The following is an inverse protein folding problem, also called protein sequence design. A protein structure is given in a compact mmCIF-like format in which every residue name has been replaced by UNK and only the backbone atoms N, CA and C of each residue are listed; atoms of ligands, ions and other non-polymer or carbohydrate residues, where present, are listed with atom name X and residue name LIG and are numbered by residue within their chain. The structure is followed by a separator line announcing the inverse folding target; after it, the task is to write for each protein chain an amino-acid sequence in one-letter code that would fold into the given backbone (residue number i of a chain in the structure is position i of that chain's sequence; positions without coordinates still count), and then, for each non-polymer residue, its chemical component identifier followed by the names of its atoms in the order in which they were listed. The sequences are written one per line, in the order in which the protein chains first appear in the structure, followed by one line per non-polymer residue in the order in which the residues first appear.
data_IF_919663296712
#
_entry.id   IF_919663296712
#
_cell.length_a   1.000
_cell.length_b   1.000
_cell.length_c   1.000
_cell.angle_alpha   90.00
_cell.angle_beta   90.00
_cell.angle_gamma   90.00
#
_symmetry.space_group_name_H-M   'P 1'
#
loop_
_entity.id
_entity.type
_entity.pdbx_description
1 polymer ?
#
# COMPACT_ATOMS: atom_id res chain seq x y z
N UNK A 1 65.07 12.61 -78.33
CA UNK A 1 65.10 11.41 -76.91
C UNK A 1 64.59 12.83 -75.30
N UNK A 2 63.34 12.56 -75.43
CA UNK A 2 62.85 13.35 -74.21
C UNK A 2 61.81 12.67 -73.65
N UNK A 3 62.39 12.01 -72.71
CA UNK A 3 61.54 11.47 -71.34
C UNK A 3 60.84 12.50 -70.88
N UNK A 4 59.20 12.19 -70.88
CA UNK A 4 58.20 12.87 -70.14
C UNK A 4 57.59 12.19 -68.89
N UNK A 5 58.09 12.29 -67.64
CA UNK A 5 57.53 12.03 -66.40
C UNK A 5 56.23 12.82 -66.11
N UNK A 6 54.93 12.19 -66.04
CA UNK A 6 53.86 12.46 -65.83
C UNK A 6 53.73 11.92 -64.72
N UNK A 7 53.57 13.11 -63.70
CA UNK A 7 53.20 13.29 -62.32
C UNK A 7 51.80 13.22 -61.63
N UNK A 8 51.27 11.88 -61.33
CA UNK A 8 50.03 11.63 -61.15
C UNK A 8 49.85 12.16 -59.48
N UNK A 9 48.91 13.10 -59.38
CA UNK A 9 48.51 14.06 -58.54
C UNK A 9 47.53 13.41 -57.59
N UNK A 10 47.65 12.12 -56.60
CA UNK A 10 46.27 11.68 -56.02
C UNK A 10 45.93 12.93 -55.32
N UNK A 11 44.96 13.43 -55.27
CA UNK A 11 43.60 14.07 -54.56
C UNK A 11 42.96 13.19 -53.18
N UNK A 12 43.83 13.20 -52.02
CA UNK A 12 43.04 12.67 -50.84
C UNK A 12 41.71 13.15 -50.24
N UNK A 13 40.86 12.84 -50.53
CA UNK A 13 39.38 13.24 -50.01
C UNK A 13 39.64 13.05 -48.51
N UNK A 14 39.67 13.59 -47.38
CA UNK A 14 39.44 13.78 -45.75
C UNK A 14 37.77 13.56 -45.91
N UNK A 15 36.93 12.68 -45.52
CA UNK A 15 35.89 12.23 -45.33
C UNK A 15 35.87 12.99 -43.86
N UNK A 16 35.44 14.25 -43.25
CA UNK A 16 34.94 14.30 -41.78
C UNK A 16 33.79 13.89 -41.33
N UNK A 17 33.50 12.75 -41.08
CA UNK A 17 32.61 11.82 -40.25
C UNK A 17 32.03 12.96 -38.73
N UNK A 18 31.40 14.22 -39.29
CA UNK A 18 30.59 14.72 -38.37
C UNK A 18 29.89 13.63 -37.11
N UNK A 19 30.17 13.16 -36.35
CA UNK A 19 29.50 12.27 -35.23
C UNK A 19 28.57 13.56 -34.79
N UNK A 20 27.48 13.45 -34.73
CA UNK A 20 26.36 14.42 -33.63
C UNK A 20 26.88 13.68 -32.46
N UNK A 21 27.53 14.55 -31.28
CA UNK A 21 27.73 14.34 -30.39
C UNK A 21 26.33 14.26 -29.73
N UNK A 22 25.84 12.71 -29.18
CA UNK A 22 24.47 13.36 -28.43
C UNK A 22 24.62 13.96 -27.16
N UNK A 23 24.62 14.83 -26.73
CA UNK A 23 24.50 15.74 -25.73
C UNK A 23 23.50 14.82 -24.94
N UNK A 24 24.03 13.47 -23.64
CA UNK A 24 23.32 13.23 -22.82
C UNK A 24 22.49 14.12 -22.24
N UNK A 25 21.38 14.32 -22.65
CA UNK A 25 20.56 15.17 -21.60
C UNK A 25 20.66 14.42 -20.39
N UNK A 26 21.13 15.07 -19.34
CA UNK A 26 21.29 15.23 -17.80
C UNK A 26 19.91 15.22 -17.23
N UNK A 27 18.63 14.48 -17.47
CA UNK A 27 17.65 14.18 -17.35
C UNK A 27 18.00 14.20 -15.77
N UNK A 28 17.74 14.83 -14.82
CA UNK A 28 17.51 14.94 -13.29
C UNK A 28 17.46 13.58 -12.95
N UNK A 29 18.43 12.57 -12.23
CA UNK A 29 17.73 11.50 -11.84
C UNK A 29 16.63 11.47 -11.06
N UNK A 30 15.85 11.07 -11.62
CA UNK A 30 14.26 10.53 -10.89
C UNK A 30 14.91 9.98 -10.16
N UNK A 31 14.82 11.21 -8.12
CA UNK A 31 15.14 9.98 -6.69
C UNK A 31 13.99 9.40 -6.92
N UNK A 32 13.29 8.10 -7.68
CA UNK A 32 11.94 7.41 -7.67
C UNK A 32 12.98 6.06 -7.31
N UNK A 33 12.58 5.67 -5.70
CA UNK A 33 13.03 4.66 -5.45
C UNK A 33 11.81 3.53 -6.15
N UNK A 34 12.76 2.22 -5.86
CA UNK A 34 12.10 1.35 -6.97
C UNK A 34 10.38 0.69 -6.50
N UNK A 35 10.12 1.23 -5.23
CA UNK A 35 8.74 1.10 -5.10
C UNK A 35 8.01 -0.04 -4.34
N UNK A 36 9.08 -1.59 -4.35
CA UNK A 36 8.48 -2.86 -4.01
C UNK A 36 10.04 -3.29 -3.33
N UNK A 37 9.07 -4.22 -2.08
CA UNK A 37 10.68 -5.03 -1.71
C UNK A 37 10.21 -6.58 -1.22
N UNK A 38 10.77 -7.30 -1.62
CA UNK A 38 10.50 -8.77 -1.18
C UNK A 38 10.73 -9.10 0.17
N UNK A 39 9.92 -10.05 0.70
CA UNK A 39 9.81 -11.03 2.05
C UNK A 39 9.18 -12.45 2.24
N UNK A 40 10.16 -13.08 2.48
CA UNK A 40 9.83 -14.77 2.32
C UNK A 40 8.89 -14.96 3.63
N UNK A 41 7.57 -15.74 3.53
CA UNK A 41 6.95 -15.93 4.85
C UNK A 41 6.94 -17.73 4.87
N UNK A 42 7.40 -18.09 5.46
CA UNK A 42 7.66 -20.06 5.25
C UNK A 42 7.56 -20.23 3.27
N UNK A 43 7.02 -20.98 3.06
CA UNK A 43 6.50 -21.58 1.53
C UNK A 43 6.19 -20.00 1.06
N UNK A 44 5.21 -19.18 1.51
CA UNK A 44 4.89 -17.65 0.84
C UNK A 44 5.97 -16.84 0.70
N UNK A 45 5.75 -16.04 -0.35
CA UNK A 45 6.68 -14.73 -0.49
C UNK A 45 5.33 -13.35 -0.61
N UNK A 46 5.67 -12.62 0.26
CA UNK A 46 5.25 -11.40 0.30
C UNK A 46 6.05 -9.87 -0.02
N UNK A 47 5.42 -9.75 -1.15
CA UNK A 47 5.62 -8.17 -2.20
C UNK A 47 5.46 -7.11 -1.28
N UNK A 48 6.09 -6.23 -0.68
CA UNK A 48 5.38 -4.95 -0.39
C UNK A 48 5.51 -3.73 -1.63
N UNK A 49 4.30 -2.82 -1.70
CA UNK A 49 4.37 -2.44 -2.81
C UNK A 49 3.99 -1.38 -2.67
N UNK A 50 4.69 0.22 -2.93
CA UNK A 50 4.35 1.26 -2.81
C UNK A 50 3.60 2.17 -3.67
N UNK A 51 2.67 2.51 -3.17
CA UNK A 51 1.60 3.92 -4.03
C UNK A 51 1.88 5.10 -4.12
N UNK A 52 3.18 5.28 -3.65
CA UNK A 52 3.43 6.47 -3.13
C UNK A 52 3.53 7.20 -1.69
N UNK A 53 3.44 8.33 -1.49
CA UNK A 53 3.80 9.49 -0.18
C UNK A 53 2.80 10.42 -0.39
N UNK A 54 1.95 11.09 0.85
CA UNK A 54 1.66 12.12 0.48
C UNK A 54 1.72 13.12 1.76
N UNK A 55 1.71 14.07 1.97
CA UNK A 55 1.72 15.33 3.08
C UNK A 55 1.00 15.20 4.21
N UNK A 56 1.10 14.59 5.21
CA UNK A 56 -0.15 14.31 5.69
C UNK A 56 0.00 15.19 7.23
N UNK A 57 -1.07 16.50 7.55
CA UNK A 57 -0.88 16.82 8.79
C UNK A 57 -1.10 16.16 9.92
N UNK A 58 -0.33 15.42 10.91
CA UNK A 58 -0.94 14.54 11.94
C UNK A 58 -1.76 15.30 12.79
N UNK A 59 -1.09 16.15 13.45
CA UNK A 59 -2.17 17.08 14.04
C UNK A 59 -3.33 17.44 14.24
N UNK A 60 -3.85 17.73 12.73
CA UNK A 60 -4.94 17.62 11.68
C UNK A 60 -5.83 16.39 11.66
N UNK A 61 -5.18 15.60 11.42
CA UNK A 61 -5.70 14.15 11.36
C UNK A 61 -6.11 13.01 12.48
N UNK A 62 -4.81 13.30 13.75
CA UNK A 62 -5.29 12.30 14.57
C UNK A 62 -6.27 13.17 15.66
N UNK A 63 -6.99 12.49 16.58
CA UNK A 63 -7.82 12.75 17.15
C UNK A 63 -7.53 11.84 18.83
N UNK A 64 -8.56 13.07 19.64
CA UNK A 64 -8.54 12.16 20.96
C UNK A 64 -7.27 12.37 22.00
N UNK A 65 -6.24 13.00 21.58
CA UNK A 65 -5.14 13.22 21.91
C UNK A 65 -4.61 14.46 23.12
N UNK A 66 -4.18 14.65 24.20
CA UNK A 66 -4.34 16.06 24.76
C UNK A 66 -3.15 17.15 23.72
N UNK A 67 -3.66 17.93 24.38
CA UNK A 67 -3.08 19.85 23.58
C UNK A 67 -1.33 19.32 23.47
N UNK A 68 -1.03 19.45 22.49
CA UNK A 68 0.16 18.89 22.03
C UNK A 68 1.18 17.80 22.01
N UNK A 69 0.32 16.36 22.69
CA UNK A 69 0.76 15.27 22.59
C UNK A 69 0.92 14.52 21.37
N UNK A 70 0.58 15.00 20.14
CA UNK A 70 0.76 14.70 19.03
C UNK A 70 1.94 15.15 18.76
N UNK A 71 2.36 16.63 18.32
CA UNK A 71 3.65 17.00 18.08
C UNK A 71 4.53 16.82 18.99
N UNK A 72 4.01 15.88 20.64
CA UNK A 72 5.31 15.70 21.54
C UNK A 72 6.16 14.21 21.07
N UNK A 73 4.83 13.66 20.59
CA UNK A 73 5.57 12.39 20.07
C UNK A 73 6.03 12.37 18.89
N UNK A 74 5.79 13.46 17.97
CA UNK A 74 6.20 12.75 16.70
C UNK A 74 7.67 14.24 16.89
N UNK A 75 8.11 14.78 18.02
CA UNK A 75 9.48 15.12 17.87
C UNK A 75 10.49 14.34 18.93
N UNK A 76 9.85 13.28 19.41
CA UNK A 76 10.33 12.14 20.01
C UNK A 76 11.00 11.04 18.69
N UNK A 77 10.72 11.16 17.68
CA UNK A 77 10.61 10.43 16.53
C UNK A 77 11.59 11.26 15.33
N UNK A 78 11.93 12.48 15.62
CA UNK A 78 12.44 13.41 14.47
C UNK A 78 11.40 13.53 13.63
N UNK A 79 10.22 13.24 13.89
CA UNK A 79 9.01 13.80 12.68
C UNK A 79 8.30 15.55 13.15
N UNK A 80 8.03 15.99 12.06
CA UNK A 80 7.71 17.03 11.54
C UNK A 80 5.79 16.86 12.19
N UNK A 81 5.34 17.79 12.35
CA UNK A 81 3.81 17.78 12.17
C UNK A 81 3.21 17.25 10.85
N UNK A 82 3.92 17.91 9.70
CA UNK A 82 3.48 17.27 8.75
C UNK A 82 4.38 15.98 8.13
N UNK A 83 4.02 14.81 7.55
CA UNK A 83 4.75 14.05 7.50
C UNK A 83 4.58 13.47 5.63
N UNK A 84 5.62 12.68 5.33
CA UNK A 84 5.52 12.06 3.49
C UNK A 84 4.79 10.27 4.55
N UNK A 85 3.54 10.50 4.32
CA UNK A 85 2.51 9.54 5.30
C UNK A 85 2.87 8.49 3.36
N UNK A 86 3.31 7.46 3.53
CA UNK A 86 3.12 6.29 3.17
C UNK A 86 1.72 5.51 2.41
N UNK A 87 1.27 4.92 1.26
CA UNK A 87 0.31 4.31 0.76
C UNK A 87 0.89 3.27 0.31
N UNK A 88 1.12 1.76 1.37
CA UNK A 88 1.23 0.93 0.88
C UNK A 88 0.11 -0.37 0.48
N UNK A 89 0.45 -1.43 -0.18
CA UNK A 89 -0.28 -2.73 -0.53
C UNK A 89 0.83 -3.87 -0.86
N UNK A 90 0.28 -4.60 -0.80
CA UNK A 90 1.10 -6.34 0.07
C UNK A 90 0.61 -7.46 -1.26
N UNK A 91 1.45 -7.86 -2.40
CA UNK A 91 0.94 -9.09 -3.11
C UNK A 91 1.59 -10.13 -2.26
N UNK A 92 0.86 -10.77 -2.38
CA UNK A 92 1.07 -12.03 -1.30
C UNK A 92 0.93 -13.53 -2.52
N UNK A 93 2.16 -14.17 -2.79
CA UNK A 93 2.60 -15.28 -3.78
C UNK A 93 2.16 -16.12 -2.80
N UNK A 94 0.68 -17.37 -2.82
CA UNK A 94 0.63 -18.12 -2.01
C UNK A 94 0.23 -19.46 -2.84
N UNK A 95 0.11 -20.47 -2.36
CA UNK A 95 -0.32 -21.72 -3.04
C UNK A 95 -0.36 -21.88 -4.87
N UNK A 96 0.44 -21.01 -5.21
CA UNK A 96 0.36 -20.89 -7.14
C UNK A 96 -0.55 -19.69 -7.41
N UNK A 97 -0.87 -19.51 -6.33
CA UNK A 97 -1.65 -17.85 -6.28
C UNK A 97 -1.15 -16.65 -6.43
N UNK A 98 -1.57 -15.50 -7.49
CA UNK A 98 -1.19 -14.03 -6.66
C UNK A 98 -2.24 -13.36 -6.32
N UNK A 99 -2.64 -12.86 -4.78
CA UNK A 99 -3.02 -12.46 -4.26
C UNK A 99 -2.78 -10.83 -3.71
N UNK A 100 -3.44 -10.25 -4.32
CA UNK A 100 -3.21 -8.39 -3.64
C UNK A 100 -3.91 -8.10 -2.46
N UNK A 101 -3.12 -7.56 -1.55
CA UNK A 101 -3.97 -6.41 -0.37
C UNK A 101 -4.03 -5.59 -0.69
N UNK A 102 -5.24 -4.81 -0.77
CA UNK A 102 -5.25 -3.59 -1.49
C UNK A 102 -5.08 -2.90 -2.75
N UNK A 103 -5.47 -2.07 -3.65
CA UNK A 103 -5.05 -1.79 -4.99
C UNK A 103 -4.75 -0.31 -5.30
N UNK A 104 -4.18 0.13 -3.90
CA UNK A 104 -3.85 2.06 -4.07
C UNK A 104 -4.98 2.77 -4.21
N UNK A 105 -4.47 4.23 -4.75
CA UNK A 105 -5.61 5.11 -4.58
C UNK A 105 -5.39 5.50 -6.62
N UNK A 106 -4.73 5.03 -7.33
CA UNK A 106 -4.80 5.10 -8.90
C UNK A 106 -4.40 6.96 -9.05
N UNK A 107 -5.05 7.31 -9.97
CA UNK A 107 -5.16 8.92 -10.15
C UNK A 107 -5.65 9.71 -9.31
N UNK A 108 -6.24 9.44 -8.10
CA UNK A 108 -7.51 10.52 -7.64
C UNK A 108 -6.74 11.20 -6.53
N UNK A 109 -5.59 10.84 -5.95
CA UNK A 109 -4.60 11.96 -5.24
C UNK A 109 -3.71 12.74 -5.94
N UNK A 110 -3.69 12.71 -7.01
CA UNK A 110 -2.28 13.73 -7.82
C UNK A 110 -1.30 12.43 -8.52
N UNK A 111 -0.66 13.03 -8.71
CA UNK A 111 1.08 12.46 -9.57
C UNK A 111 1.96 11.63 -8.49
N UNK A 112 1.89 12.10 -7.14
CA UNK A 112 2.49 11.22 -6.27
C UNK A 112 1.99 10.10 -5.91
N UNK A 113 1.42 9.81 -6.28
CA UNK A 113 0.34 8.56 -5.40
C UNK A 113 0.06 7.91 -6.72
N UNK A 114 -0.43 6.59 -6.90
CA UNK A 114 -1.20 6.02 -7.95
C UNK A 114 0.06 5.26 -8.44
N UNK A 115 0.65 4.48 -8.08
CA UNK A 115 2.21 3.86 -8.19
C UNK A 115 1.68 2.53 -8.08
N UNK A 116 0.68 2.01 -7.86
CA UNK A 116 0.85 0.34 -7.48
C UNK A 116 1.28 -0.70 -8.88
N UNK A 117 0.40 -0.55 -9.66
CA UNK A 117 0.43 -1.29 -10.93
C UNK A 117 2.15 -0.91 -11.60
N UNK A 118 2.85 0.61 -11.55
CA UNK A 118 4.15 0.45 -11.78
C UNK A 118 5.38 -0.45 -10.64
N UNK A 119 4.64 -0.37 -9.56
CA UNK A 119 5.77 -1.06 -8.16
C UNK A 119 5.32 -2.97 -8.63
N UNK A 120 4.27 -3.23 -8.90
CA UNK A 120 3.77 -4.18 -9.58
C UNK A 120 4.63 -4.85 -10.60
N UNK A 121 4.38 -3.69 -12.12
CA UNK A 121 5.37 -4.17 -12.94
C UNK A 121 7.05 -4.51 -12.96
N UNK A 122 7.30 -2.65 -11.73
CA UNK A 122 8.92 -3.23 -10.97
C UNK A 122 9.04 -4.63 -10.37
N UNK A 123 8.12 -5.17 -9.69
CA UNK A 123 8.53 -6.35 -9.09
C UNK A 123 8.32 -7.61 -9.70
N UNK A 124 8.05 -7.15 -11.64
CA UNK A 124 8.19 -8.54 -12.20
C UNK A 124 6.79 -9.25 -12.78
N UNK A 125 5.55 -8.59 -11.69
CA UNK A 125 4.09 -9.16 -12.32
C UNK A 125 3.51 -8.38 -13.08
N UNK A 126 2.37 -8.53 -13.74
CA UNK A 126 1.47 -7.91 -14.34
C UNK A 126 0.14 -7.47 -13.57
N UNK A 127 -0.73 -6.73 -13.80
CA UNK A 127 -2.05 -6.62 -13.57
C UNK A 127 -2.81 -7.96 -13.73
N UNK A 128 -2.87 -8.43 -15.23
CA UNK A 128 -3.45 -9.83 -15.23
C UNK A 128 -2.84 -10.70 -15.10
N UNK A 129 -2.18 -11.11 -13.92
CA UNK A 129 -1.79 -12.31 -12.99
C UNK A 129 -2.52 -12.46 -11.95
N UNK A 130 -3.03 -11.21 -11.56
CA UNK A 130 -3.50 -10.60 -10.04
C UNK A 130 -4.49 -11.71 -10.20
N UNK A 131 -5.01 -12.93 -8.92
CA UNK A 131 -6.02 -13.99 -8.84
C UNK A 131 -6.99 -13.60 -8.24
N UNK A 132 -6.49 -12.70 -7.22
CA UNK A 132 -7.20 -12.04 -5.86
C UNK A 132 -6.78 -10.72 -5.73
N UNK A 133 -7.83 -10.04 -5.15
CA UNK A 133 -7.71 -8.74 -4.47
C UNK A 133 -8.49 -9.14 -2.91
N UNK A 134 -8.25 -8.78 -2.09
CA UNK A 134 -8.36 -8.53 -0.81
C UNK A 134 -8.34 -7.14 -0.41
N UNK A 135 -9.80 -6.15 0.24
CA UNK A 135 -9.41 -5.16 0.41
C UNK A 135 -9.94 -5.19 2.10
N UNK A 136 -8.90 -4.54 2.61
CA UNK A 136 -8.88 -4.06 3.92
C UNK A 136 -10.38 -3.18 4.17
N UNK A 137 -10.73 -2.45 3.47
CA UNK A 137 -12.17 -1.87 3.81
C UNK A 137 -12.05 -0.53 2.04
N UNK A 138 -13.23 0.16 2.41
CA UNK A 138 -13.78 1.19 1.41
C UNK A 138 -12.31 2.49 0.95
N UNK A 139 -11.88 2.82 1.74
CA UNK A 139 -10.91 4.07 1.23
C UNK A 139 -10.41 3.85 0.17
N UNK A 140 -10.35 5.27 -0.64
CA UNK A 140 -9.91 5.90 -1.91
C UNK A 140 -8.56 5.29 -2.08
N UNK A 141 -7.50 5.44 -1.25
CA UNK A 141 -6.48 5.06 -1.29
C UNK A 141 -6.01 3.45 -1.01
N UNK A 142 -6.98 2.29 -0.97
CA UNK A 142 -7.14 0.75 -0.24
C UNK A 142 -8.06 0.24 -2.06
N UNK A 143 -8.91 1.13 -2.47
CA UNK A 143 -10.18 0.79 -3.98
C UNK A 143 -9.54 1.55 -4.88
N UNK A 144 -8.78 2.81 -4.92
CA UNK A 144 -8.75 3.46 -6.18
C UNK A 144 -8.28 2.94 -7.09
N UNK A 145 -7.40 2.03 -7.26
CA UNK A 145 -6.49 1.49 -8.15
C UNK A 145 -6.96 -0.10 -8.75
N UNK A 146 -8.53 -0.18 -8.42
CA UNK A 146 -9.29 -1.14 -8.77
C UNK A 146 -9.74 -0.79 -10.04
N UNK A 147 -10.37 0.41 -10.63
CA UNK A 147 -10.14 0.80 -12.09
C UNK A 147 -9.31 1.40 -12.59
N UNK A 148 -9.22 1.92 -14.00
CA UNK A 148 -8.08 2.74 -14.09
C UNK A 148 -8.84 3.54 -15.66
N UNK A 149 -9.76 4.57 -14.82
CA UNK A 149 -10.86 5.19 -15.74
C UNK A 149 -11.88 4.51 -15.76
N UNK A 150 -12.24 3.93 -16.56
CA UNK A 150 -13.61 3.12 -17.09
C UNK A 150 -13.25 1.52 -17.04
N UNK A 151 -11.78 1.48 -16.81
CA UNK A 151 -11.70 0.01 -17.09
C UNK A 151 -11.44 -0.71 -16.12
N UNK A 152 -11.50 -2.24 -15.41
CA UNK A 152 -10.70 -2.82 -14.60
C UNK A 152 -9.65 -2.99 -14.69
N UNK A 153 -9.03 -2.66 -13.46
CA UNK A 153 -7.18 -2.66 -13.63
C UNK A 153 -6.66 -3.90 -13.23
N UNK A 154 -7.63 -4.88 -13.16
CA UNK A 154 -7.16 -6.48 -13.00
C UNK A 154 -8.48 -6.90 -13.32
N UNK A 155 -8.16 -7.31 -14.75
CA UNK A 155 -9.19 -8.16 -15.27
C UNK A 155 -9.58 -9.54 -14.92
N UNK A 156 -8.35 -9.98 -14.53
CA UNK A 156 -8.91 -11.71 -14.52
C UNK A 156 -8.94 -11.85 -13.23
N UNK A 157 -8.73 -10.65 -11.77
CA UNK A 157 -8.75 -10.90 -10.25
C UNK A 157 -10.03 -10.95 -10.23
N UNK A 158 -10.45 -11.58 -8.93
CA UNK A 158 -11.67 -11.60 -8.46
C UNK A 158 -11.65 -10.84 -7.08
N UNK A 159 -12.35 -9.85 -6.95
CA UNK A 159 -12.41 -8.74 -5.57
C UNK A 159 -12.87 -9.41 -4.22
N UNK A 160 -12.61 -9.47 -2.73
CA UNK A 160 -12.73 -9.81 -1.77
C UNK A 160 -12.95 -8.81 -1.08
N UNK A 161 -14.16 -8.48 -0.72
CA UNK A 161 -14.16 -8.03 0.45
C UNK A 161 -15.29 -7.90 1.92
N UNK A 162 -15.16 -8.02 3.04
CA UNK A 162 -16.18 -8.37 4.33
C UNK A 162 -17.19 -7.95 3.78
N UNK A 163 -19.12 -8.76 4.00
CA UNK A 163 -19.92 -8.27 3.96
C UNK A 163 -20.62 -6.98 4.86
N UNK A 164 -20.21 -7.28 5.72
CA UNK A 164 -20.35 -5.85 6.62
C UNK A 164 -20.06 -4.57 5.68
N UNK A 165 -19.39 -4.78 5.30
CA UNK A 165 -18.00 -3.09 5.04
C UNK A 165 -19.11 -3.35 3.22
N UNK A 166 -19.65 -4.11 2.18
CA UNK A 166 -20.27 -3.93 1.14
C UNK A 166 -21.60 -3.60 1.47
N UNK A 167 -22.24 -4.02 2.26
CA UNK A 167 -23.51 -3.83 2.67
C UNK A 167 -24.06 -2.53 3.17
N UNK A 168 -22.62 -1.75 3.78
CA UNK A 168 -23.06 -0.65 4.36
C UNK A 168 -22.78 0.66 3.38
N UNK A 169 -21.76 0.18 2.43
CA UNK A 169 -21.01 1.43 1.57
C UNK A 169 -22.06 1.53 0.33
N UNK A 170 -22.39 0.39 -0.43
CA UNK A 170 -23.18 0.20 -1.34
C UNK A 170 -24.34 0.50 -1.31
N UNK A 171 -24.61 0.75 0.05
CA UNK A 171 -26.39 1.08 0.46
C UNK A 171 -26.42 2.17 0.21
N UNK A 172 -27.25 2.76 -1.13
CA UNK A 172 -27.89 4.48 -0.95
C UNK A 172 -28.63 4.38 0.51
N UNK A 173 -29.13 3.99 1.18
CA UNK A 173 -30.35 4.55 2.37
C UNK A 173 -29.39 4.59 3.86
N UNK A 174 -27.59 3.88 3.45
CA UNK A 174 -26.58 4.37 4.56
C UNK A 174 -26.07 5.96 4.28
N UNK A 175 -25.93 5.68 2.66
CA UNK A 175 -25.36 7.61 2.13
C UNK A 175 -26.14 8.57 2.73
N UNK A 176 -27.94 7.94 2.10
CA UNK A 176 -28.76 9.06 2.56
C UNK A 176 -28.60 9.63 4.09
N UNK A 177 -28.14 8.82 5.15
CA UNK A 177 -28.36 9.27 6.70
C UNK A 177 -26.85 9.24 6.92
N UNK A 178 -25.73 9.63 6.21
CA UNK A 178 -24.06 9.78 6.90
C UNK A 178 -24.23 11.50 6.47
N UNK A 179 -23.31 11.76 7.68
CA UNK A 179 -22.50 13.14 7.93
C UNK A 179 -22.27 13.20 6.21
N UNK A 180 -22.36 14.63 6.08
CA UNK A 180 -21.56 15.12 4.13
C UNK A 180 -20.54 14.97 4.56
N UNK A 181 -19.52 14.95 5.08
CA UNK A 181 -17.89 14.71 5.11
C UNK A 181 -17.89 13.53 4.90
N UNK A 182 -18.87 12.02 5.09
CA UNK A 182 -18.49 10.65 5.06
C UNK A 182 -19.42 10.61 3.88
N UNK A 183 -19.95 11.00 2.88
CA UNK A 183 -20.68 10.91 1.80
C UNK A 183 -19.62 10.38 1.02
N UNK A 184 -18.43 11.17 0.83
CA UNK A 184 -17.09 11.00 -0.06
C UNK A 184 -16.98 9.03 -0.04
N UNK A 185 -17.06 8.43 0.92
CA UNK A 185 -16.64 6.86 0.80
C UNK A 185 -17.85 6.12 -0.05
N UNK A 186 -18.84 6.81 0.31
CA UNK A 186 -19.78 6.20 -0.64
C UNK A 186 -19.73 6.50 -2.35
N UNK A 187 -19.42 7.58 -2.37
CA UNK A 187 -19.20 7.97 -4.07
C UNK A 187 -18.11 6.98 -4.18
N UNK A 188 -17.09 6.97 -3.36
CA UNK A 188 -15.62 6.20 -3.92
C UNK A 188 -16.38 4.59 -3.89
N UNK A 189 -17.49 3.71 -3.37
CA UNK A 189 -17.48 2.79 -3.52
C UNK A 189 -18.53 2.33 -4.46
N UNK A 190 -19.21 3.74 -5.10
CA UNK A 190 -19.71 3.52 -6.30
C UNK A 190 -19.25 4.14 -7.34
N UNK A 191 -18.09 4.73 -7.56
CA UNK A 191 -17.47 5.02 -8.83
C UNK A 191 -16.10 3.49 -8.86
N UNK A 192 -15.79 2.67 -7.63
CA UNK A 192 -14.64 1.71 -7.58
C UNK A 192 -15.30 0.65 -7.57
N UNK A 193 -15.72 0.41 -6.56
CA UNK A 193 -16.41 -0.97 -5.96
C UNK A 193 -17.48 -1.53 -7.03
N UNK A 194 -18.79 -0.60 -7.42
CA UNK A 194 -20.06 -1.25 -8.37
C UNK A 194 -19.78 -1.54 -9.63
N UNK A 195 -18.49 -0.99 -10.06
CA UNK A 195 -18.71 -1.65 -11.41
C UNK A 195 -17.76 -3.16 -11.42
N UNK A 196 -16.90 -3.31 -10.71
CA UNK A 196 -16.61 -4.61 -10.01
C UNK A 196 -17.67 -5.59 -9.88
N UNK A 197 -18.41 -5.27 -8.93
CA UNK A 197 -20.10 -5.98 -8.46
C UNK A 197 -20.86 -6.02 -9.62
N UNK A 198 -20.79 -5.12 -10.92
CA UNK A 198 -21.71 -5.38 -12.16
C UNK A 198 -21.28 -6.31 -13.12
N UNK A 199 -19.70 -6.25 -12.86
CA UNK A 199 -18.84 -7.57 -13.70
C UNK A 199 -18.67 -8.58 -13.00
N UNK A 200 -19.57 -8.97 -12.27
CA UNK A 200 -19.97 -10.31 -11.45
C UNK A 200 -17.86 -10.82 -10.78
N UNK A 201 -17.19 -9.51 -10.86
CA UNK A 201 -15.91 -10.14 -10.39
C UNK A 201 -16.13 -9.81 -8.48
N UNK A 202 -16.74 -9.28 -7.86
CA UNK A 202 -17.13 -9.02 -6.46
C UNK A 202 -17.68 -10.23 -5.82
N UNK A 203 -16.50 -10.66 -5.08
CA UNK A 203 -17.21 -11.70 -3.39
C UNK A 203 -17.36 -10.88 -2.30
N UNK A 204 -18.34 -11.50 -1.59
CA UNK A 204 -18.28 -11.26 0.12
C UNK A 204 -18.20 -11.89 0.83
N UNK A 205 -17.64 -11.59 1.81
CA UNK A 205 -16.85 -12.94 3.08
C UNK A 205 -17.58 -12.63 4.20
N UNK A 206 -18.09 -13.44 5.16
CA UNK A 206 -18.01 -13.21 6.61
C UNK A 206 -16.99 -13.93 6.78
N UNK A 207 -16.70 -13.22 8.49
CA UNK A 207 -15.23 -14.18 9.41
C UNK A 207 -15.67 -15.08 9.82
N UNK A 208 -14.85 -15.77 10.37
CA UNK A 208 -14.62 -17.16 10.81
C UNK A 208 -14.14 -18.14 10.13
N UNK A 209 -13.60 -18.41 8.94
CA UNK A 209 -12.71 -19.11 7.82
C UNK A 209 -12.01 -18.55 6.85
N UNK A 210 -10.45 -19.14 6.48
CA UNK A 210 -10.00 -19.18 5.57
C UNK A 210 -10.51 -18.84 4.00
N UNK A 211 -10.47 -17.76 3.58
CA UNK A 211 -10.46 -17.44 2.41
C UNK A 211 -9.81 -17.99 1.38
N UNK A 212 -8.17 -18.50 1.53
CA UNK A 212 -7.24 -19.46 0.48
C UNK A 212 -6.94 -19.69 1.32
N UNK A 213 -6.30 -21.11 1.01
CA UNK A 213 -5.23 -21.88 2.64
C UNK A 213 -4.43 -21.18 2.71
N UNK A 214 -4.40 -20.81 4.57
CA UNK A 214 -3.24 -20.28 5.19
C UNK A 214 -3.49 -18.58 5.13
N UNK A 215 -4.08 -18.21 4.55
CA UNK A 215 -5.49 -16.63 4.37
C UNK A 215 -6.74 -16.44 5.15
N UNK A 216 -6.65 -16.00 6.17
CA UNK A 216 -7.80 -15.86 7.16
C UNK A 216 -8.22 -14.43 7.40
N UNK A 217 -9.24 -13.47 6.94
CA UNK A 217 -9.83 -12.56 7.51
C UNK A 217 -10.20 -12.55 8.98
N UNK A 218 -9.91 -11.93 9.34
CA UNK A 218 -10.00 -11.01 10.88
C UNK A 218 -10.52 -9.73 11.03
N UNK A 219 -11.62 -9.92 11.53
CA UNK A 219 -12.37 -8.51 12.33
C UNK A 219 -11.46 -7.74 12.68
N UNK A 220 -11.69 -6.55 11.78
CA UNK A 220 -10.63 -5.20 12.49
C UNK A 220 -11.71 -4.09 12.88
N UNK A 221 -12.91 -4.04 13.24
CA UNK A 221 -13.69 -2.93 12.94
C UNK A 221 -13.29 -1.83 13.72
N UNK A 222 -13.86 -0.81 13.22
CA UNK A 222 -14.17 0.53 14.15
C UNK A 222 -13.44 1.93 13.22
N UNK A 223 -12.35 1.69 12.35
CA UNK A 223 -11.95 2.36 10.97
C UNK A 223 -13.10 2.32 9.87
N UNK A 224 -13.12 1.79 9.95
CA UNK A 224 -14.79 1.58 9.28
C UNK A 224 -15.55 0.17 9.90
N UNK A 225 -17.05 0.27 9.20
CA UNK A 225 -17.83 -0.91 10.32
C UNK A 225 -17.67 -2.10 9.91
N UNK A 226 -17.27 -2.19 8.20
CA UNK A 226 -16.48 -3.58 8.01
C UNK A 226 -14.94 -3.37 8.12
N UNK A 227 -14.35 -3.10 8.48
CA UNK A 227 -12.93 -2.91 8.34
C UNK A 227 -12.41 -4.62 8.74
N UNK A 228 -11.08 -5.09 7.67
CA UNK A 228 -10.79 -6.71 7.66
C UNK A 228 -8.87 -6.21 7.74
N UNK A 229 -8.73 -7.18 9.16
CA UNK A 229 -7.04 -7.89 8.71
C UNK A 229 -6.72 -9.20 7.75
N UNK A 230 -5.86 -9.13 7.11
CA UNK A 230 -6.02 -10.28 6.87
C UNK A 230 -4.41 -11.13 7.38
N UNK A 231 -4.92 -12.35 8.21
CA UNK A 231 -3.59 -13.12 8.87
C UNK A 231 -3.24 -14.21 7.65
N UNK A 232 -2.10 -14.07 7.41
CA UNK A 232 -1.23 -14.93 6.32
C UNK A 232 -0.13 -16.04 7.41
N UNK A 233 -0.74 -17.10 6.88
CA UNK A 233 0.57 -17.95 7.63
C UNK A 233 0.96 -19.55 6.57
N UNK A 234 2.42 -19.56 7.28
CA UNK A 234 2.83 -21.00 6.36
C UNK A 234 3.75 -21.27 7.18
N UNK A 235 3.76 -22.98 7.31
CA UNK A 235 5.42 -23.27 7.83
C UNK A 235 5.64 -22.99 9.30
N UNK A 236 4.60 -22.44 10.10
CA UNK A 236 4.29 -21.91 11.71
C UNK A 236 4.73 -20.46 11.66
N UNK A 237 5.44 -20.05 10.36
CA UNK A 237 5.00 -18.09 10.27
C UNK A 237 4.14 -17.55 9.98
N UNK A 238 3.79 -16.38 10.55
CA UNK A 238 2.72 -15.60 10.65
C UNK A 238 2.92 -14.48 10.53
N UNK A 239 2.07 -13.12 9.53
CA UNK A 239 1.90 -12.05 9.21
C UNK A 239 0.32 -11.64 9.28
N UNK A 240 0.35 -10.50 10.17
CA UNK A 240 -0.82 -9.64 10.30
C UNK A 240 -0.86 -9.03 9.70
N UNK A 241 -1.52 -8.19 8.06
CA UNK A 241 -1.78 -6.89 7.42
C UNK A 241 -2.96 -6.49 8.42
N UNK A 242 -2.79 -5.28 8.57
CA UNK A 242 -3.72 -4.03 9.84
C UNK A 242 -4.38 -3.23 8.82
N UNK A 243 -4.04 -2.86 7.71
CA UNK A 243 -4.79 -1.72 7.29
C UNK A 243 -4.95 -0.62 7.84
N UNK A 244 -6.12 0.46 8.09
CA UNK A 244 -5.90 1.36 8.53
C UNK A 244 -6.23 1.31 10.94
N UNK A 245 -6.28 0.53 10.79
CA UNK A 245 -5.92 0.63 12.50
C UNK A 245 -4.92 1.31 12.90
N UNK A 246 -4.22 1.29 12.32
CA UNK A 246 -2.60 2.10 12.37
C UNK A 246 -2.34 2.89 11.36
N UNK A 247 -2.19 3.94 11.82
CA UNK A 247 -1.75 4.84 10.62
C UNK A 247 -0.54 5.52 10.66
N UNK A 248 -0.41 6.23 12.08
CA UNK A 248 1.03 6.45 12.72
C UNK A 248 1.93 5.51 13.75
N UNK A 249 3.07 4.98 13.38
CA UNK A 249 3.88 4.29 14.36
C UNK A 249 4.60 5.44 15.50
N UNK A 250 4.88 6.58 15.11
CA UNK A 250 5.50 7.70 16.52
C UNK A 250 4.16 8.09 17.43
N UNK A 251 3.17 7.98 16.77
CA UNK A 251 1.95 8.25 18.00
C UNK A 251 1.06 6.93 18.40
N UNK A 252 0.55 6.35 17.53
CA UNK A 252 -0.76 5.53 18.32
C UNK A 252 0.25 4.05 18.36
N UNK A 253 1.34 3.65 18.34
CA UNK A 253 2.23 2.92 19.12
C UNK A 253 2.08 3.45 20.39
N UNK A 254 3.19 4.62 20.68
CA UNK A 254 2.98 4.86 22.69
C UNK A 254 1.54 4.92 22.77
N UNK A 255 0.71 6.03 22.37
CA UNK A 255 -0.19 6.36 22.72
C UNK A 255 -1.89 5.27 22.37
N UNK A 256 -2.08 4.44 22.07
CA UNK A 256 -2.82 3.40 21.36
C UNK A 256 -4.54 3.67 21.21
N UNK A 257 -4.83 4.71 22.09
CA UNK A 257 -5.43 5.28 22.29
C UNK A 257 -6.27 6.72 21.44
N UNK A 258 -4.82 6.90 21.32
CA UNK A 258 -4.99 8.61 19.47
C UNK A 258 -6.03 7.68 18.61
N UNK A 259 -6.81 8.34 17.99
CA UNK A 259 -7.65 8.62 17.04
C UNK A 259 -7.62 9.20 15.87
N UNK A 260 -8.15 9.23 14.86
CA UNK A 260 -8.47 9.49 13.76
C UNK A 260 -9.74 9.81 13.25
N UNK A 261 -9.51 11.11 12.88
CA UNK A 261 -10.83 11.81 11.91
C UNK A 261 -11.35 10.92 11.31
N UNK A 262 -10.82 9.98 10.00
CA UNK A 262 -11.16 9.26 9.00
C UNK A 262 -11.94 8.20 10.31
N UNK A 263 -11.86 7.76 11.72
CA UNK A 263 -12.47 5.98 12.12
C UNK A 263 -14.36 6.83 12.20
N UNK A 264 -14.68 5.55 11.61
CA UNK A 264 -16.41 5.70 11.48
C UNK A 264 -16.51 5.42 13.05
N UNK A 265 -15.76 4.28 13.92
CA UNK A 265 -16.04 4.56 15.43
C UNK A 265 -14.84 4.53 15.74
N UNK A 266 -14.49 5.83 16.17
CA UNK A 266 -13.51 6.07 17.31
C UNK A 266 -12.98 5.10 18.30
N UNK A 267 -14.11 5.23 19.34
CA UNK A 267 -14.14 3.93 20.15
C UNK A 267 -13.43 2.81 20.27
N UNK A 268 -14.26 1.93 19.54
CA UNK A 268 -14.17 1.09 18.31
C UNK A 268 -12.93 0.65 17.72
N UNK A 269 -12.10 1.27 16.97
CA UNK A 269 -11.02 1.61 16.40
C UNK A 269 -9.75 1.28 17.39
N UNK A 270 -9.96 2.70 18.59
CA UNK A 270 -9.11 2.62 19.49
C UNK A 270 -8.87 0.68 20.24
N UNK A 271 -10.00 0.69 20.44
CA UNK A 271 -10.48 -0.75 21.31
C UNK A 271 -9.53 -1.97 20.08
N UNK A 272 -9.55 -1.58 19.26
CA UNK A 272 -9.22 -3.07 18.41
C UNK A 272 -7.84 -2.91 17.77
N UNK A 273 -7.63 -1.28 17.75
CA UNK A 273 -5.79 -1.30 18.09
C UNK A 273 -5.45 -1.82 19.07
N UNK A 274 -5.78 -1.32 20.02
CA UNK A 274 -5.02 -2.00 21.62
C UNK A 274 -4.96 -3.79 21.39
N UNK A 275 -6.07 -4.09 20.75
CA UNK A 275 -5.49 -5.84 21.05
C UNK A 275 -4.97 -6.27 20.03
N UNK A 276 -5.27 -5.51 18.32
CA UNK A 276 -4.15 -6.24 17.72
C UNK A 276 -2.64 -6.03 18.00
N UNK A 277 -2.58 -4.67 18.58
CA UNK A 277 -0.74 -4.44 18.78
C UNK A 277 -0.70 -5.48 20.38
N UNK A 278 -1.35 -5.77 21.11
CA UNK A 278 -1.11 -6.25 22.23
C UNK A 278 -0.63 -7.92 21.78
N UNK A 279 -1.42 -8.51 21.07
CA UNK A 279 -1.58 -9.85 20.19
C UNK A 279 -0.49 -9.97 19.61
N UNK A 280 0.10 -8.94 18.41
CA UNK A 280 1.06 -8.82 17.64
C UNK A 280 2.72 -8.78 18.77
N UNK A 281 2.35 -8.00 20.05
CA UNK A 281 3.83 -7.86 20.81
C UNK A 281 4.00 -8.96 21.44
N UNK A 282 2.55 -9.92 22.04
CA UNK A 282 3.38 -11.00 22.40
C UNK A 282 3.38 -12.25 21.40
N UNK A 283 2.78 -12.48 20.43
CA UNK A 283 2.70 -13.34 19.56
C UNK A 283 4.63 -13.32 19.04
N UNK A 284 4.66 -11.98 18.63
CA UNK A 284 6.02 -11.47 18.05
C UNK A 284 5.80 -12.24 16.52
N UNK A 285 4.53 -12.04 15.83
CA UNK A 285 4.68 -12.40 14.30
C UNK A 285 4.72 -10.68 13.51
N UNK A 286 4.90 -11.10 12.18
CA UNK A 286 5.14 -10.12 11.24
C UNK A 286 4.14 -9.20 11.29
N UNK A 287 3.67 -7.71 10.90
CA UNK A 287 2.77 -6.86 10.58
C UNK A 287 2.99 -6.62 9.56
N UNK A 288 1.98 -6.11 8.90
CA UNK A 288 2.24 -5.11 7.79
C UNK A 288 0.86 -4.06 7.71
N UNK A 289 1.59 -3.15 7.49
CA UNK A 289 0.54 -1.42 7.48
C UNK A 289 0.92 -0.76 6.08
N UNK A 290 -0.62 -0.21 6.29
CA UNK A 290 -0.39 0.82 4.94
C UNK A 290 -0.16 1.79 4.91
N UNK A 291 -0.05 2.68 6.17
CA UNK A 291 0.40 4.02 6.41
C UNK A 291 1.79 3.86 7.05
N UNK A 292 2.28 3.48 7.22
CA UNK A 292 3.64 3.20 8.02
C UNK A 292 4.72 2.95 6.85
N UNK A 293 6.09 4.18 7.29
CA UNK A 293 7.16 4.66 6.36
C UNK A 293 7.27 2.66 5.51
N UNK A 294 7.62 2.86 4.12
CA UNK A 294 7.63 1.90 3.43
C UNK A 294 9.04 1.13 3.47
N UNK A 295 8.94 -0.39 3.55
CA UNK A 295 8.04 -1.12 3.15
C UNK A 295 6.47 -1.48 4.17
N UNK A 296 6.86 -0.79 5.03
CA UNK A 296 5.44 -1.20 6.21
C UNK A 296 5.50 -2.50 6.44
N UNK A 297 6.69 -2.81 6.74
CA UNK A 297 6.73 -4.64 7.29
C UNK A 297 7.49 -4.48 8.61
N UNK A 298 7.22 -5.09 9.64
CA UNK A 298 7.90 -5.10 10.67
C UNK A 298 7.42 -5.75 11.93
N UNK A 299 7.95 -6.11 13.11
CA UNK A 299 7.04 -6.07 14.12
C UNK A 299 6.54 -4.89 15.65
N UNK A 300 5.76 -5.54 16.44
CA UNK A 300 5.79 -4.82 17.74
C UNK A 300 6.17 -5.13 18.40
N UNK A 301 6.84 -4.30 19.45
CA UNK A 301 7.29 -4.63 20.90
C UNK A 301 6.82 -3.35 21.91
N UNK A 302 6.31 -4.77 22.63
CA UNK A 302 5.92 -3.66 24.64
C UNK A 302 6.99 -2.23 24.40
N UNK A 303 6.83 -1.42 25.04
CA UNK A 303 7.27 -0.47 25.51
C UNK A 303 6.73 0.50 26.48
N UNK A 304 6.89 0.16 27.71
CA UNK A 304 6.52 1.11 28.91
C UNK A 304 4.81 0.72 28.86
N UNK A 305 3.92 1.50 28.51
CA UNK A 305 2.36 1.63 28.34
C UNK A 305 2.28 1.29 27.33
N UNK A 306 2.75 1.34 26.15
CA UNK A 306 2.91 1.64 24.81
C UNK A 306 3.28 0.26 23.97
N UNK A 307 4.03 0.47 22.83
CA UNK A 307 4.28 0.08 22.04
C UNK A 307 5.52 1.05 21.04
N UNK A 308 6.61 -0.03 20.42
CA UNK A 308 7.38 0.43 19.13
C UNK A 308 7.39 -0.40 17.96
N UNK A 309 7.74 0.35 16.75
CA UNK A 309 7.69 -0.33 15.63
C UNK A 309 9.30 -0.67 15.24
N UNK A 310 9.25 -2.03 15.10
CA UNK A 310 10.50 -2.82 14.93
C UNK A 310 10.76 -3.08 13.66
N UNK A 311 11.20 -2.25 12.95
CA UNK A 311 11.31 -2.44 10.99
C UNK A 311 11.99 -3.58 10.41
N UNK A 312 11.32 -3.77 9.60
CA UNK A 312 12.08 -5.26 8.94
C UNK A 312 13.24 -4.51 8.49
N UNK A 313 14.78 -5.66 8.63
CA UNK A 313 15.57 -4.84 7.94
C UNK A 313 15.85 -5.55 6.51
N UNK A 314 16.82 -4.36 6.11
CA UNK A 314 16.99 -4.45 4.34
C UNK A 314 17.64 -5.90 4.49
N UNK A 315 17.17 -6.95 3.31
CA UNK A 315 17.32 -7.90 3.18
C UNK A 315 17.82 -8.32 1.47
N UNK A 316 18.94 -8.16 0.45
CA UNK A 316 19.24 -8.16 -0.51
C UNK A 316 18.84 -9.15 -1.19
N UNK A 317 18.43 -10.57 -0.56
CA UNK A 317 18.20 -11.60 -1.07
C UNK A 317 16.51 -11.65 -0.79
N UNK A 318 16.04 -11.04 -0.46
CA UNK A 318 14.21 -11.38 0.57
C UNK A 318 13.91 -12.23 1.42
N UNK A 319 15.09 -13.01 1.95
CA UNK A 319 14.89 -13.89 3.16
C UNK A 319 14.96 -13.31 4.28
N UNK A 320 13.54 -12.96 5.09
CA UNK A 320 13.56 -12.39 6.55
C UNK A 320 14.56 -13.56 7.47
N UNK A 321 15.19 -12.12 8.17
CA UNK A 321 15.74 -12.79 9.35
C UNK A 321 15.02 -13.48 10.18
#
# INVERSE_FOLDING_TARGET
MKNSIKTMLSLAIAFVIYSPLAKAQNTPNSLNQPGYYHMALGDFEVIALSDGTTPQKLNELLTDAKPGEVEHLLKQHYQASTIECSVNAYLVKANGKLILIDAGTSDVYGPALGHITESLNKAGYKPEQIDAILLTHIHMDHIGGLMNGDKIAFPNATVYISKIEADYYLNPANKAKAVESAKRFFDGAEQKLRPILIAGKLRTFDFGGELFPGITPVAGFGHTPGHSFYAIESKGEKMLFLGDILVSDAVQLPEPSITSVYDYDAGQAATTRKKALAEAATAGYWVGVSHISFPGIGHIRADGKGYIWVPINYSASGRGQ
#
